data_IF_290747685942
#
_entry.id   IF_290747685942
#
_cell.length_a   1.000
_cell.length_b   1.000
_cell.length_c   1.000
_cell.angle_alpha   90.00
_cell.angle_beta   90.00
_cell.angle_gamma   90.00
#
_symmetry.space_group_name_H-M   'P 1'
#
loop_
_entity.id
_entity.type
_entity.pdbx_description
1 polymer ?
#
# COMPACT_ATOMS: atom_id res chain seq x y z
N UNK A 1 -74.69 48.78 -33.59
CA UNK A 1 -74.66 47.59 -34.27
C UNK A 1 -73.44 47.52 -34.82
N UNK A 2 -72.46 46.78 -34.88
CA UNK A 2 -71.91 45.49 -33.88
C UNK A 2 -70.75 45.61 -33.61
N UNK A 3 -70.13 45.06 -32.16
CA UNK A 3 -68.56 44.55 -32.36
C UNK A 3 -68.37 43.41 -33.16
N UNK A 4 -66.57 43.62 -33.03
CA UNK A 4 -65.76 41.94 -33.34
C UNK A 4 -64.71 42.60 -32.98
N UNK A 5 -63.87 42.30 -32.23
CA UNK A 5 -63.07 42.32 -31.37
C UNK A 5 -61.78 41.02 -32.20
N UNK A 6 -60.44 40.95 -32.46
CA UNK A 6 -60.05 39.46 -32.65
C UNK A 6 -58.41 40.24 -32.05
N UNK A 7 -57.53 39.35 -30.94
CA UNK A 7 -56.35 39.35 -30.40
C UNK A 7 -55.92 38.14 -31.64
N UNK A 8 -54.63 37.54 -31.45
CA UNK A 8 -53.73 36.23 -31.92
C UNK A 8 -52.86 36.54 -32.98
N UNK A 9 -51.47 35.96 -32.79
CA UNK A 9 -50.36 35.69 -31.40
C UNK A 9 -49.26 35.71 -32.15
N UNK A 10 -48.18 36.26 -30.98
CA UNK A 10 -46.92 36.43 -31.46
C UNK A 10 -46.40 35.62 -30.23
N UNK A 11 -45.19 34.58 -30.80
CA UNK A 11 -44.34 33.85 -30.03
C UNK A 11 -44.58 32.52 -29.34
N UNK A 12 -44.03 31.45 -29.76
CA UNK A 12 -43.58 30.49 -29.24
C UNK A 12 -42.16 30.29 -29.77
N UNK A 13 -41.63 30.76 -29.51
CA UNK A 13 -39.73 30.28 -28.62
C UNK A 13 -39.49 30.21 -27.60
N UNK A 14 -40.04 28.56 -27.41
CA UNK A 14 -39.15 28.47 -25.87
C UNK A 14 -37.82 28.13 -26.27
N UNK A 15 -37.03 29.19 -25.93
CA UNK A 15 -35.50 29.05 -26.07
C UNK A 15 -35.02 27.52 -25.27
N UNK A 16 -33.87 26.81 -25.49
CA UNK A 16 -32.79 25.73 -25.18
C UNK A 16 -32.68 26.08 -23.57
N UNK A 17 -32.37 27.57 -23.24
CA UNK A 17 -32.41 27.93 -22.02
C UNK A 17 -33.11 27.61 -20.72
N UNK A 18 -34.36 27.39 -20.94
CA UNK A 18 -35.62 27.19 -20.11
C UNK A 18 -35.60 25.26 -19.74
N UNK A 19 -35.31 24.70 -21.03
CA UNK A 19 -35.58 23.59 -20.62
C UNK A 19 -34.45 22.53 -19.74
N UNK A 20 -33.58 23.67 -20.19
CA UNK A 20 -31.88 23.21 -19.40
C UNK A 20 -32.34 23.73 -17.52
N UNK A 21 -32.76 24.38 -17.46
CA UNK A 21 -32.89 25.03 -15.91
C UNK A 21 -34.25 23.89 -15.62
N UNK A 22 -35.05 23.82 -16.24
CA UNK A 22 -35.84 22.97 -15.31
C UNK A 22 -35.55 21.28 -14.87
N UNK A 23 -34.20 20.76 -15.87
CA UNK A 23 -33.62 19.69 -15.34
C UNK A 23 -32.94 19.77 -14.43
N UNK A 24 -32.08 21.12 -13.90
CA UNK A 24 -31.26 21.21 -12.74
C UNK A 24 -31.86 21.73 -11.79
N UNK A 25 -33.19 21.74 -11.37
CA UNK A 25 -34.30 21.62 -9.90
C UNK A 25 -33.64 21.04 -9.30
N UNK A 26 -33.33 21.55 -7.82
CA UNK A 26 -33.10 20.29 -6.61
C UNK A 26 -34.00 19.54 -6.53
N UNK A 27 -35.30 19.79 -6.71
CA UNK A 27 -36.37 18.51 -6.28
C UNK A 27 -36.35 17.29 -8.02
N UNK A 28 -36.34 18.08 -9.14
CA UNK A 28 -35.89 16.94 -10.23
C UNK A 28 -34.72 15.80 -10.41
N UNK A 29 -33.97 16.38 -9.93
CA UNK A 29 -32.77 15.55 -9.14
C UNK A 29 -32.91 14.08 -8.21
N UNK A 30 -33.41 14.69 -6.84
CA UNK A 30 -34.66 13.87 -6.35
C UNK A 30 -35.73 13.09 -6.79
N UNK A 31 -36.55 13.22 -7.77
CA UNK A 31 -37.68 12.56 -7.77
C UNK A 31 -36.81 11.45 -8.89
N UNK A 32 -35.47 11.54 -9.59
CA UNK A 32 -35.64 11.29 -10.37
C UNK A 32 -34.57 9.78 -9.76
N UNK A 33 -34.11 10.43 -8.76
CA UNK A 33 -33.08 9.15 -7.85
C UNK A 33 -34.04 8.49 -7.09
N UNK A 34 -35.52 8.86 -6.65
CA UNK A 34 -36.07 7.98 -5.95
C UNK A 34 -36.88 7.35 -7.28
N UNK A 35 -37.41 7.77 -8.73
CA UNK A 35 -37.51 6.47 -9.89
C UNK A 35 -36.83 5.22 -9.72
N UNK A 36 -35.45 5.74 -9.64
CA UNK A 36 -34.27 4.55 -9.84
C UNK A 36 -34.72 3.52 -8.19
N UNK A 37 -34.89 3.98 -7.45
CA UNK A 37 -34.82 3.08 -6.13
C UNK A 37 -36.18 1.90 -6.62
N UNK A 38 -37.55 2.85 -6.71
CA UNK A 38 -38.95 2.07 -6.94
C UNK A 38 -38.36 1.46 -8.05
N UNK A 39 -37.88 1.11 -9.40
CA UNK A 39 -37.42 0.34 -10.66
C UNK A 39 -36.47 -0.49 -9.37
N UNK A 40 -35.64 -0.22 -9.29
CA UNK A 40 -34.80 -1.22 -8.50
C UNK A 40 -35.51 -2.85 -7.94
N UNK A 41 -36.67 -2.49 -7.38
CA UNK A 41 -37.55 -3.43 -7.03
C UNK A 41 -38.21 -4.25 -7.92
N UNK A 42 -37.94 -4.55 -9.30
CA UNK A 42 -38.48 -5.19 -10.39
C UNK A 42 -37.08 -5.93 -10.98
N UNK A 43 -36.01 -6.36 -10.32
CA UNK A 43 -35.24 -6.85 -10.45
C UNK A 43 -34.47 -6.69 -12.11
N UNK A 44 -34.22 -7.61 -12.63
CA UNK A 44 -33.61 -7.41 -14.21
C UNK A 44 -34.12 -6.45 -14.87
N UNK A 45 -35.83 -6.41 -14.59
CA UNK A 45 -36.86 -5.50 -15.49
C UNK A 45 -36.30 -3.86 -15.66
N UNK A 46 -35.65 -3.81 -14.07
CA UNK A 46 -35.15 -2.14 -13.68
C UNK A 46 -33.96 -2.14 -14.88
N UNK A 47 -33.29 -3.23 -15.17
CA UNK A 47 -32.14 -2.60 -16.43
C UNK A 47 -31.97 -1.16 -17.52
N UNK A 48 -32.71 -1.18 -18.28
CA UNK A 48 -32.83 -0.11 -18.81
C UNK A 48 -32.83 1.49 -17.81
N UNK A 49 -34.18 1.06 -17.04
CA UNK A 49 -33.97 2.45 -16.38
C UNK A 49 -33.05 3.38 -15.81
N UNK A 50 -32.45 1.54 -14.59
CA UNK A 50 -31.27 1.83 -13.97
C UNK A 50 -29.90 2.36 -14.97
N UNK A 51 -29.90 1.41 -16.24
CA UNK A 51 -28.62 2.20 -17.39
C UNK A 51 -28.81 3.66 -17.89
N UNK A 52 -30.26 3.99 -18.20
CA UNK A 52 -30.20 5.05 -18.25
C UNK A 52 -30.00 6.15 -16.99
N UNK A 53 -30.25 5.99 -15.70
CA UNK A 53 -29.69 6.84 -14.66
C UNK A 53 -27.92 7.10 -15.01
N UNK A 54 -27.72 5.91 -14.88
CA UNK A 54 -25.76 6.24 -15.24
C UNK A 54 -25.46 7.93 -16.44
N UNK A 55 -26.21 7.86 -17.22
CA UNK A 55 -25.88 9.61 -17.95
C UNK A 55 -26.71 11.01 -17.40
N UNK A 56 -27.02 10.58 -16.04
CA UNK A 56 -28.21 11.78 -15.28
C UNK A 56 -26.99 13.12 -15.51
N UNK A 57 -26.95 14.10 -15.63
CA UNK A 57 -26.30 15.26 -15.23
C UNK A 57 -26.10 15.31 -13.96
N UNK A 58 -26.66 14.49 -13.05
CA UNK A 58 -26.93 14.83 -11.58
C UNK A 58 -25.94 13.85 -10.90
N UNK A 59 -24.79 14.12 -10.02
CA UNK A 59 -23.71 13.24 -9.49
C UNK A 59 -24.59 12.28 -8.62
N UNK A 60 -25.36 12.64 -8.19
CA UNK A 60 -26.02 11.59 -6.90
C UNK A 60 -26.78 10.90 -7.62
N UNK A 61 -27.91 10.89 -8.86
CA UNK A 61 -28.14 10.07 -9.68
C UNK A 61 -27.38 9.22 -10.34
N UNK A 62 -26.87 9.63 -11.00
CA UNK A 62 -25.45 8.79 -11.34
C UNK A 62 -25.40 7.47 -10.66
N UNK A 63 -24.79 7.97 -9.28
CA UNK A 63 -24.46 6.94 -8.54
C UNK A 63 -24.77 5.93 -7.84
N UNK A 64 -26.60 6.61 -7.67
CA UNK A 64 -27.48 5.58 -7.28
C UNK A 64 -27.76 4.27 -8.51
N UNK A 65 -27.74 5.12 -9.88
CA UNK A 65 -27.67 4.21 -10.96
C UNK A 65 -26.37 3.28 -10.98
N UNK A 66 -25.49 3.32 -10.42
CA UNK A 66 -24.13 2.53 -10.42
C UNK A 66 -24.69 1.46 -9.16
N UNK A 67 -24.68 2.02 -8.38
CA UNK A 67 -25.31 0.81 -6.95
C UNK A 67 -25.92 0.27 -7.20
N UNK A 68 -27.38 0.37 -7.93
CA UNK A 68 -28.70 -0.35 -8.14
C UNK A 68 -27.99 -1.50 -8.94
N UNK A 69 -26.83 -1.21 -10.56
CA UNK A 69 -26.73 -1.71 -10.92
C UNK A 69 -25.69 -2.87 -10.47
N UNK A 70 -25.25 -2.72 -9.37
CA UNK A 70 -23.88 -2.88 -8.70
C UNK A 70 -24.71 -4.34 -8.21
N UNK A 71 -25.74 -4.12 -7.25
CA UNK A 71 -26.69 -4.89 -6.59
C UNK A 71 -27.13 -6.06 -7.61
N UNK A 72 -27.56 -5.65 -8.89
CA UNK A 72 -27.98 -6.32 -9.63
C UNK A 72 -27.00 -7.42 -9.95
N UNK A 73 -26.05 -7.44 -10.13
CA UNK A 73 -24.78 -8.55 -10.25
C UNK A 73 -24.89 -8.63 -11.94
N UNK A 74 -24.62 -9.86 -12.64
CA UNK A 74 -24.39 -10.41 -13.69
C UNK A 74 -25.54 -10.03 -14.47
N UNK A 75 -26.38 -9.85 -14.54
CA UNK A 75 -27.36 -9.23 -15.41
C UNK A 75 -27.28 -8.00 -15.81
N UNK A 76 -26.07 -7.33 -15.18
CA UNK A 76 -26.15 -5.58 -15.21
C UNK A 76 -24.51 -5.80 -15.68
N UNK A 77 -23.81 -6.66 -16.30
CA UNK A 77 -22.82 -6.62 -16.74
C UNK A 77 -21.98 -5.22 -17.66
N UNK A 78 -23.04 -5.12 -18.36
CA UNK A 78 -22.63 -4.51 -19.84
C UNK A 78 -22.93 -3.04 -19.17
N UNK A 79 -23.91 -2.58 -18.30
CA UNK A 79 -24.73 -1.35 -17.47
C UNK A 79 -23.37 -0.86 -16.80
N UNK A 80 -22.58 -2.33 -15.81
CA UNK A 80 -21.49 -1.68 -15.28
C UNK A 80 -20.46 -1.49 -16.45
N UNK A 81 -19.73 -2.34 -17.21
CA UNK A 81 -18.52 -1.50 -18.19
C UNK A 81 -19.13 -0.57 -18.66
N UNK A 82 -20.49 -0.01 -19.10
CA UNK A 82 -20.91 1.54 -19.40
C UNK A 82 -20.13 2.55 -18.56
N UNK A 83 -20.64 2.22 -17.36
CA UNK A 83 -20.34 3.07 -15.73
C UNK A 83 -18.99 2.83 -15.90
N UNK A 84 -17.75 2.51 -16.26
CA UNK A 84 -16.82 2.24 -16.09
C UNK A 84 -15.66 3.22 -16.69
N UNK A 85 -16.83 4.09 -17.82
CA UNK A 85 -16.10 5.15 -18.37
C UNK A 85 -17.06 6.17 -18.06
N UNK A 86 -17.46 5.96 -16.44
CA UNK A 86 -18.15 7.61 -16.43
C UNK A 86 -16.95 8.89 -15.97
N UNK A 87 -17.24 9.93 -16.00
CA UNK A 87 -16.26 11.29 -15.37
C UNK A 87 -16.12 11.10 -13.97
N UNK A 88 -17.43 10.49 -13.46
CA UNK A 88 -17.59 10.53 -12.30
C UNK A 88 -16.57 9.35 -11.61
N UNK A 89 -15.67 9.69 -10.31
CA UNK A 89 -14.90 8.47 -10.46
C UNK A 89 -15.57 7.41 -8.85
N UNK A 90 -16.72 8.04 -8.30
CA UNK A 90 -17.06 7.25 -7.56
C UNK A 90 -18.13 6.46 -8.64
N UNK A 91 -18.59 6.76 -9.19
CA UNK A 91 -19.43 5.95 -10.51
C UNK A 91 -18.66 4.52 -11.46
N UNK A 92 -17.32 5.34 -11.09
CA UNK A 92 -16.17 3.95 -11.72
C UNK A 92 -15.84 2.92 -10.50
N UNK A 93 -15.79 3.75 -9.89
CA UNK A 93 -15.69 2.92 -8.43
C UNK A 93 -16.53 1.77 -7.97
N UNK A 94 -17.99 2.19 -7.98
CA UNK A 94 -19.27 1.20 -7.83
C UNK A 94 -19.50 0.50 -8.97
N UNK A 95 -18.99 1.00 -10.17
CA UNK A 95 -18.77 -0.39 -11.69
C UNK A 95 -17.75 -1.36 -11.19
N UNK A 96 -16.89 -1.01 -11.05
CA UNK A 96 -15.82 -2.20 -10.78
C UNK A 96 -15.77 -2.99 -9.70
N UNK A 97 -16.19 -2.19 -8.57
CA UNK A 97 -16.27 -2.87 -7.62
C UNK A 97 -18.00 -4.15 -7.93
N UNK A 98 -19.21 -3.74 -9.00
CA UNK A 98 -19.99 -4.51 -9.53
C UNK A 98 -19.45 -5.89 -10.09
N UNK A 99 -18.27 -5.25 -11.36
CA UNK A 99 -17.87 -6.15 -12.01
C UNK A 99 -17.22 -7.02 -11.39
N UNK A 100 -16.59 -6.81 -10.08
CA UNK A 100 -15.45 -7.83 -9.74
C UNK A 100 -16.40 -9.10 -8.83
N UNK A 101 -17.59 -8.71 -8.90
CA UNK A 101 -18.21 -9.72 -8.21
C UNK A 101 -19.03 -10.87 -9.42
N UNK A 102 -18.91 -10.68 -10.70
CA UNK A 102 -19.36 -10.90 -12.01
C UNK A 102 -18.45 -12.43 -12.37
N UNK A 103 -18.63 -13.56 -12.25
CA UNK A 103 -18.00 -14.63 -12.05
C UNK A 103 -17.36 -14.48 -13.36
N UNK A 104 -18.42 -14.15 -14.59
CA UNK A 104 -18.05 -14.48 -16.21
C UNK A 104 -16.64 -13.91 -16.79
N UNK A 105 -16.38 -12.43 -15.41
CA UNK A 105 -15.18 -11.30 -16.23
C UNK A 105 -13.98 -11.78 -15.94
N UNK A 106 -12.77 -11.57 -17.19
CA UNK A 106 -11.79 -11.26 -16.78
C UNK A 106 -11.00 -10.39 -15.90
N UNK A 107 -11.01 -10.31 -14.72
CA UNK A 107 -10.73 -9.94 -13.46
C UNK A 107 -9.35 -9.66 -13.45
N UNK A 108 -8.37 -10.41 -14.41
CA UNK A 108 -7.10 -9.63 -14.55
C UNK A 108 -7.15 -8.76 -14.98
N UNK A 109 -7.51 -8.52 -16.39
CA UNK A 109 -7.61 -7.43 -17.69
C UNK A 109 -8.86 -6.36 -16.96
N UNK A 110 -9.71 -6.58 -16.17
CA UNK A 110 -10.58 -5.76 -15.33
C UNK A 110 -9.57 -4.83 -14.66
N UNK A 111 -8.96 -5.51 -13.83
CA UNK A 111 -7.87 -5.25 -12.42
C UNK A 111 -6.73 -4.31 -13.11
N UNK A 112 -6.16 -4.84 -14.46
CA UNK A 112 -5.07 -4.34 -14.98
C UNK A 112 -5.49 -2.91 -15.49
N UNK A 113 -6.52 -2.55 -16.00
CA UNK A 113 -7.46 -1.18 -16.70
C UNK A 113 -7.65 -0.58 -15.43
N UNK A 114 -8.28 -0.99 -14.23
CA UNK A 114 -8.36 -0.16 -12.95
C UNK A 114 -7.10 0.33 -11.97
N UNK A 115 -5.90 -0.37 -12.49
CA UNK A 115 -4.65 0.40 -12.31
C UNK A 115 -4.24 1.07 -12.99
N UNK A 116 -4.93 2.08 -13.99
CA UNK A 116 -4.47 3.07 -15.11
C UNK A 116 -5.15 4.00 -14.84
N UNK A 117 -6.33 4.02 -14.06
CA UNK A 117 -7.37 5.11 -13.78
C UNK A 117 -7.03 5.93 -13.20
N UNK A 118 -7.63 7.54 -13.77
CA UNK A 118 -7.00 8.95 -13.23
C UNK A 118 -7.32 8.92 -11.45
N UNK A 119 -7.88 8.43 -11.35
CA UNK A 119 -8.44 8.25 -9.46
C UNK A 119 -7.61 7.60 -8.44
N UNK A 120 -6.74 7.80 -7.50
CA UNK A 120 -6.38 6.76 -6.76
C UNK A 120 -7.04 6.52 -5.90
N UNK A 121 -8.22 6.29 -5.55
CA UNK A 121 -9.70 5.43 -5.13
C UNK A 121 -9.96 4.54 -5.77
N UNK A 122 -9.82 4.56 -7.46
CA UNK A 122 -10.66 3.49 -7.84
C UNK A 122 -9.30 2.47 -8.31
N UNK A 123 -7.82 2.61 -8.42
CA UNK A 123 -6.29 2.44 -8.20
C UNK A 123 -5.99 1.37 -7.29
N UNK A 124 -6.63 1.95 -5.86
CA UNK A 124 -6.71 1.45 -4.56
C UNK A 124 -7.83 0.37 -4.53
N UNK A 125 -8.28 0.53 -4.86
CA UNK A 125 -9.50 -0.52 -4.98
C UNK A 125 -9.33 -1.45 -5.99
N UNK A 126 -8.48 -1.46 -6.89
CA UNK A 126 -7.93 -2.84 -7.72
C UNK A 126 -6.76 -3.36 -6.69
N UNK A 127 -5.59 -2.46 -6.40
CA UNK A 127 -5.18 -3.04 -5.10
C UNK A 127 -5.32 -4.02 -4.36
N UNK A 128 -6.19 -3.68 -3.50
CA UNK A 128 -7.16 -4.28 -2.47
C UNK A 128 -8.10 -5.57 -2.67
N UNK A 129 -8.13 -5.68 -4.49
CA UNK A 129 -8.73 -6.65 -5.05
C UNK A 129 -7.70 -7.88 -5.56
N UNK A 130 -6.73 -7.18 -5.81
CA UNK A 130 -5.39 -8.16 -6.11
C UNK A 130 -4.60 -9.00 -5.02
N UNK A 131 -4.57 -8.04 -3.44
CA UNK A 131 -4.24 -8.40 -2.54
C UNK A 131 -5.37 -9.64 -2.07
N UNK A 132 -6.35 -10.02 -2.25
CA UNK A 132 -7.12 -11.12 -1.89
C UNK A 132 -7.42 -12.22 -3.01
N UNK A 133 -6.71 -12.66 -3.92
CA UNK A 133 -6.37 -13.51 -5.12
C UNK A 133 -5.34 -14.49 -4.54
N UNK A 134 -5.65 -15.57 -5.50
CA UNK A 134 -4.62 -16.25 -5.28
C UNK A 134 -2.96 -15.38 -6.05
N UNK A 135 -1.96 -15.86 -5.79
CA UNK A 135 -0.65 -15.16 -6.22
C UNK A 135 -0.49 -15.80 -7.35
N UNK A 136 -0.67 -15.36 -9.02
CA UNK A 136 -0.73 -15.73 -10.18
C UNK A 136 0.92 -14.96 -10.31
N UNK A 137 1.26 -15.69 -11.84
CA UNK A 137 2.44 -14.70 -12.60
C UNK A 137 1.50 -12.93 -12.62
N UNK A 138 0.24 -13.07 -13.12
CA UNK A 138 -0.09 -12.43 -13.67
C UNK A 138 -0.80 -11.32 -12.30
N UNK A 139 -1.21 -11.86 -11.52
CA UNK A 139 -1.85 -11.01 -9.87
C UNK A 139 -0.01 -10.42 -9.31
N UNK A 140 1.21 -11.13 -9.37
CA UNK A 140 2.29 -10.11 -9.03
C UNK A 140 2.66 -9.52 -9.86
N UNK A 141 2.84 -9.15 -11.36
CA UNK A 141 2.96 -8.30 -12.24
C UNK A 141 2.14 -7.07 -12.00
N UNK A 142 0.66 -7.13 -11.62
CA UNK A 142 -0.13 -6.04 -11.57
C UNK A 142 0.00 -5.38 -10.03
N UNK A 143 0.65 -6.31 -8.88
CA UNK A 143 1.11 -5.60 -8.07
C UNK A 143 2.46 -4.85 -8.08
N UNK A 144 3.25 -5.68 -8.86
CA UNK A 144 4.48 -4.79 -9.25
C UNK A 144 4.08 -3.76 -10.06
N UNK A 145 3.45 -3.20 -10.94
CA UNK A 145 2.90 -2.16 -11.45
C UNK A 145 2.48 -1.23 -10.34
N UNK A 146 1.26 -1.53 -9.55
CA UNK A 146 0.97 -0.81 -8.65
C UNK A 146 1.72 -0.12 -7.05
N UNK A 147 3.00 -1.08 -7.60
CA UNK A 147 4.50 -0.75 -6.39
C UNK A 147 5.27 0.44 -7.21
N UNK A 148 4.73 0.70 -8.33
CA UNK A 148 5.21 1.87 -9.11
C UNK A 148 4.13 3.08 -9.02
N UNK A 149 2.65 2.93 -8.32
CA UNK A 149 2.17 4.55 -8.54
C UNK A 149 2.26 5.39 -7.98
N UNK A 150 1.63 6.61 -8.52
CA UNK A 150 2.21 8.00 -8.21
C UNK A 150 1.63 8.16 -6.42
N UNK A 151 0.47 7.58 -6.24
CA UNK A 151 -0.27 8.09 -5.05
C UNK A 151 0.72 6.83 -3.88
N UNK A 152 0.73 7.46 -2.85
CA UNK A 152 1.73 7.41 -1.66
C UNK A 152 1.29 5.60 -1.29
N UNK A 153 -0.52 6.12 -0.94
CA UNK A 153 -0.99 4.75 -0.19
C UNK A 153 -1.37 3.60 -1.19
N UNK A 154 -1.29 3.88 -2.60
CA UNK A 154 -1.30 2.93 -3.59
C UNK A 154 -0.14 2.07 -3.36
N UNK A 155 1.22 2.84 -3.90
CA UNK A 155 2.19 1.91 -3.77
C UNK A 155 2.44 1.57 -2.30
N UNK A 156 2.09 2.01 -1.32
CA UNK A 156 2.41 1.16 -0.23
C UNK A 156 1.90 0.08 0.44
N UNK A 157 0.55 -0.21 -0.14
CA UNK A 157 -0.44 -1.28 -0.08
C UNK A 157 0.23 -2.31 -1.01
N UNK A 158 0.41 -1.91 -2.78
CA UNK A 158 1.25 -2.78 -3.11
C UNK A 158 2.69 -3.38 -2.53
N UNK A 159 3.59 -2.92 -2.13
CA UNK A 159 4.78 -3.04 -1.83
C UNK A 159 4.30 -4.01 -0.75
N UNK A 160 3.77 -3.65 0.42
CA UNK A 160 3.66 -4.82 1.54
C UNK A 160 2.81 -5.96 1.13
N UNK A 161 1.88 -5.92 -0.28
CA UNK A 161 1.88 -6.97 -0.65
C UNK A 161 2.68 -8.03 -1.22
N UNK A 162 3.63 -7.69 -1.62
CA UNK A 162 5.02 -8.07 -2.44
C UNK A 162 6.20 -8.15 -1.46
N UNK A 163 5.83 -8.25 -0.15
CA UNK A 163 6.92 -8.13 0.93
C UNK A 163 6.95 -9.47 1.53
N UNK A 164 8.25 -10.29 0.99
CA UNK A 164 8.44 -12.05 0.87
C UNK A 164 8.83 -12.48 2.07
N UNK A 165 9.55 -10.95 2.95
CA UNK A 165 10.33 -11.69 4.24
C UNK A 165 9.68 -11.96 5.40
N UNK A 166 9.46 -13.04 5.89
CA UNK A 166 9.00 -13.38 7.35
C UNK A 166 10.14 -14.55 8.23
N UNK A 167 10.01 -14.53 9.16
CA UNK A 167 10.74 -15.13 10.29
C UNK A 167 10.17 -15.62 11.36
N UNK A 168 10.15 -16.49 11.86
CA UNK A 168 9.12 -17.05 13.18
C UNK A 168 10.14 -17.09 13.94
N UNK A 169 10.61 -17.06 14.66
CA UNK A 169 11.88 -17.29 15.10
C UNK A 169 11.97 -16.40 16.84
N UNK A 170 11.92 -17.26 18.33
CA UNK A 170 12.23 -16.76 19.25
C UNK A 170 13.44 -16.68 19.56
N UNK A 171 14.06 -15.26 19.97
CA UNK A 171 15.33 -15.38 20.56
C UNK A 171 15.24 -16.28 21.80
N UNK A 172 16.56 -16.07 21.97
CA UNK A 172 16.87 -17.12 23.46
C UNK A 172 16.41 -16.87 24.93
N UNK A 173 16.59 -15.38 24.73
CA UNK A 173 15.73 -15.08 25.99
C UNK A 173 14.44 -14.63 25.94
N UNK A 174 13.74 -14.77 24.80
CA UNK A 174 12.31 -14.96 25.05
C UNK A 174 11.53 -16.43 25.16
N UNK A 175 12.72 -17.28 25.01
CA UNK A 175 12.16 -18.74 24.83
C UNK A 175 11.64 -19.27 26.34
N UNK A 176 10.60 -19.64 25.95
CA UNK A 176 9.85 -20.12 27.30
C UNK A 176 10.34 -21.08 27.84
N UNK A 177 10.77 -22.40 26.85
CA UNK A 177 11.52 -23.66 27.48
C UNK A 177 12.90 -23.48 27.74
N UNK A 178 13.17 -22.24 27.93
CA UNK A 178 15.00 -22.07 28.20
C UNK A 178 15.09 -21.67 29.94
N UNK A 179 15.11 -23.14 30.59
CA UNK A 179 15.74 -22.95 31.62
C UNK A 179 17.14 -22.51 32.21
N UNK A 180 17.85 -22.21 31.84
CA UNK A 180 19.46 -22.15 31.93
C UNK A 180 19.57 -20.50 32.34
N UNK A 181 20.39 -20.03 32.92
CA UNK A 181 20.89 -18.66 32.98
C UNK A 181 21.52 -18.57 31.27
N UNK A 182 20.59 -17.13 30.68
CA UNK A 182 21.26 -16.63 29.33
C UNK A 182 22.59 -15.16 29.66
N UNK A 183 23.88 -15.57 29.10
CA UNK A 183 24.69 -14.59 29.94
C UNK A 183 25.17 -14.41 28.78
N UNK A 184 25.90 -12.87 28.57
CA UNK A 184 26.55 -12.68 27.62
C UNK A 184 27.84 -12.74 27.51
N UNK A 185 28.91 -13.55 26.77
CA UNK A 185 29.77 -13.86 26.86
C UNK A 185 30.87 -13.29 26.11
N UNK A 186 30.41 -12.32 25.32
CA UNK A 186 31.16 -11.71 24.06
C UNK A 186 29.97 -10.49 23.44
N UNK A 187 30.95 -9.43 23.58
CA UNK A 187 29.83 -8.06 23.32
C UNK A 187 30.51 -7.32 21.78
N UNK A 188 29.95 -7.58 20.69
CA UNK A 188 31.25 -6.38 19.59
C UNK A 188 29.76 -5.67 19.19
N UNK A 189 30.40 -4.04 19.25
CA UNK A 189 29.47 -3.16 18.42
C UNK A 189 29.90 -3.02 17.30
N UNK A 190 28.95 -2.63 16.48
CA UNK A 190 28.86 -2.83 15.44
C UNK A 190 29.66 -0.83 15.55
N UNK A 191 30.07 -0.28 14.12
CA UNK A 191 30.95 0.64 14.19
C UNK A 191 29.54 1.87 13.70
N UNK A 192 29.96 3.33 14.32
CA UNK A 192 28.85 4.00 14.00
C UNK A 192 29.03 4.66 12.82
N UNK A 193 30.48 4.71 12.39
CA UNK A 193 30.68 5.26 11.04
C UNK A 193 30.73 3.77 9.87
N UNK A 194 30.40 4.98 8.59
CA UNK A 194 30.59 3.72 7.27
C UNK A 194 29.28 3.26 6.75
N UNK A 195 28.58 3.54 7.23
CA UNK A 195 27.39 2.89 6.83
C UNK A 195 27.06 3.32 5.24
N UNK A 196 26.64 3.12 4.42
CA UNK A 196 25.89 2.89 3.24
C UNK A 196 24.53 3.40 2.81
N UNK A 197 24.09 4.43 2.71
CA UNK A 197 23.10 4.77 3.20
C UNK A 197 21.63 5.39 1.78
N UNK A 198 20.96 4.83 1.96
CA UNK A 198 19.92 5.35 0.58
C UNK A 198 18.68 5.27 0.82
N UNK A 199 18.03 6.62 0.69
CA UNK A 199 16.37 6.75 0.88
C UNK A 199 15.83 5.78 -0.13
N UNK A 200 14.28 5.66 0.24
CA UNK A 200 13.55 4.50 -0.29
C UNK A 200 12.41 5.81 -0.61
N UNK A 201 12.17 6.30 -1.31
CA UNK A 201 10.94 6.92 -0.89
C UNK A 201 9.73 6.29 -1.97
N UNK A 202 10.21 5.24 -2.82
CA UNK A 202 9.24 4.77 -3.62
C UNK A 202 8.67 3.19 -2.74
N UNK A 203 9.32 2.87 -1.65
CA UNK A 203 9.71 1.64 -0.44
C UNK A 203 9.37 0.28 -1.42
N UNK A 204 10.62 0.34 -2.30
CA UNK A 204 10.58 -0.52 -3.79
C UNK A 204 12.44 -1.38 -3.26
N UNK A 205 12.80 -1.16 -2.42
CA UNK A 205 14.16 -1.47 -2.46
C UNK A 205 14.90 -2.77 -1.99
N UNK A 206 13.38 -3.23 -1.54
CA UNK A 206 13.34 -4.85 -1.69
C UNK A 206 13.21 -5.74 -2.73
N UNK A 207 12.42 -5.08 -3.75
CA UNK A 207 12.38 -5.40 -5.46
C UNK A 207 13.58 -5.27 -5.82
N UNK A 208 14.31 -4.38 -5.46
CA UNK A 208 15.76 -3.93 -6.00
C UNK A 208 16.83 -4.74 -5.32
N UNK A 209 16.22 -5.33 -4.33
CA UNK A 209 17.10 -6.37 -3.73
C UNK A 209 18.38 -6.18 -3.63
N UNK A 210 18.23 -5.01 -2.56
CA UNK A 210 18.70 -3.63 -1.76
C UNK A 210 19.52 -4.64 -0.49
N UNK A 211 18.94 -5.57 -0.12
CA UNK A 211 19.61 -6.69 0.89
C UNK A 211 20.45 -8.12 0.60
N UNK A 212 20.39 -7.78 -0.99
CA UNK A 212 20.95 -9.18 -1.10
C UNK A 212 22.96 -8.98 -0.58
N UNK A 213 23.31 -10.34 -0.79
CA UNK A 213 24.93 -9.96 -0.02
C UNK A 213 25.80 -9.27 -0.80
N UNK A 214 25.50 -9.43 -2.18
CA UNK A 214 26.18 -8.96 -3.79
C UNK A 214 25.85 -7.81 -4.07
N UNK A 215 24.81 -7.02 -3.63
CA UNK A 215 24.62 -5.69 -4.14
C UNK A 215 25.39 -4.57 -3.85
N UNK A 216 25.95 -4.07 -5.18
CA UNK A 216 26.71 -2.79 -5.45
C UNK A 216 25.74 -1.85 -4.82
N UNK A 217 26.70 -1.23 -3.45
CA UNK A 217 25.94 0.07 -2.93
C UNK A 217 27.19 1.08 -2.86
N UNK A 218 28.41 1.04 -4.09
CA UNK A 218 29.11 1.80 -4.31
C UNK A 218 29.05 3.02 -4.40
N UNK A 219 27.82 3.32 -5.16
CA UNK A 219 27.33 4.63 -5.20
C UNK A 219 26.00 5.47 -4.48
N UNK A 220 26.03 4.29 -3.11
CA UNK A 220 25.55 5.49 -1.82
C UNK A 220 26.24 5.92 -1.21
N UNK A 221 25.75 7.50 -0.54
CA UNK A 221 26.65 8.20 0.49
C UNK A 221 26.97 7.30 1.18
N UNK A 222 27.81 7.72 2.02
CA UNK A 222 28.12 7.55 3.84
C UNK A 222 27.20 8.48 5.38
N UNK A 223 26.38 7.84 6.37
CA UNK A 223 26.34 7.76 7.23
C UNK A 223 27.14 7.40 8.21
N UNK A 224 26.42 7.91 9.47
CA UNK A 224 26.79 7.52 10.70
C UNK A 224 25.22 7.02 11.10
N UNK A 225 25.19 6.12 12.10
CA UNK A 225 23.99 5.52 12.68
C UNK A 225 24.84 6.63 14.35
N UNK A 226 24.05 5.67 15.31
CA UNK A 226 23.74 6.38 16.34
C UNK A 226 23.23 8.12 16.83
N UNK A 227 22.50 8.44 15.55
CA UNK A 227 21.88 9.61 15.36
C UNK A 227 20.86 9.23 14.73
N UNK A 228 19.31 10.58 14.69
CA UNK A 228 18.91 10.64 13.70
C UNK A 228 19.28 10.81 11.87
N UNK A 229 19.11 10.68 10.90
CA UNK A 229 19.13 10.73 9.71
C UNK A 229 19.08 12.27 9.48
N UNK A 230 18.37 13.48 9.90
CA UNK A 230 18.20 14.68 9.69
C UNK A 230 19.45 15.34 10.39
N UNK A 231 20.27 15.08 11.37
CA UNK A 231 21.39 15.53 11.92
C UNK A 231 22.26 15.22 10.58
N UNK A 232 22.12 14.14 9.97
CA UNK A 232 23.15 14.41 8.72
C UNK A 232 22.74 15.18 7.41
N UNK A 233 21.81 15.49 7.73
CA UNK A 233 20.63 16.69 6.38
C UNK A 233 19.87 15.59 5.81
N UNK A 234 19.42 14.81 6.20
CA UNK A 234 18.35 14.13 5.41
C UNK A 234 17.15 14.43 6.41
N UNK A 235 16.15 15.78 5.55
CA UNK A 235 15.15 15.64 6.41
C UNK A 235 13.67 14.66 5.59
N UNK A 236 13.56 13.80 6.08
CA UNK A 236 12.44 12.64 4.85
C UNK A 236 11.94 11.97 5.94
N UNK A 237 10.67 11.79 6.03
CA UNK A 237 9.93 10.77 6.42
C UNK A 237 9.77 9.40 5.51
N UNK A 238 9.92 8.37 5.68
CA UNK A 238 9.42 7.01 5.01
C UNK A 238 10.44 5.80 5.41
N UNK A 239 11.09 5.17 4.58
CA UNK A 239 11.75 4.31 4.02
C UNK A 239 13.35 4.93 3.89
N UNK A 240 14.36 4.11 4.66
CA UNK A 240 15.95 4.34 4.31
C UNK A 240 16.29 2.54 4.49
N UNK A 241 17.70 2.52 3.88
CA UNK A 241 18.09 1.59 3.71
C UNK A 241 20.21 1.65 4.27
N UNK A 242 20.29 0.94 4.60
CA UNK A 242 21.55 1.42 5.45
C UNK A 242 22.59 -0.30 5.25
N UNK A 243 23.51 -0.22 4.79
CA UNK A 243 24.25 -1.71 4.63
C UNK A 243 25.57 -1.27 5.14
N UNK A 244 26.59 -2.15 5.66
CA UNK A 244 27.55 -2.20 6.69
C UNK A 244 28.36 -3.86 6.71
N UNK A 245 29.47 -3.58 5.51
CA UNK A 245 30.84 -4.69 6.08
C UNK A 245 31.48 -4.74 7.50
N UNK A 246 30.88 -5.60 8.17
CA UNK A 246 31.62 -5.22 9.78
C UNK A 246 32.47 -7.19 9.52
N UNK A 247 33.91 -6.68 10.23
CA UNK A 247 34.26 -7.64 11.03
C UNK A 247 34.07 -8.67 11.92
N UNK A 248 34.10 -10.02 11.54
CA UNK A 248 33.72 -10.72 12.89
C UNK A 248 34.75 -11.26 13.27
N UNK A 249 35.46 -11.77 15.01
CA UNK A 249 36.49 -12.44 15.33
C UNK A 249 36.26 -13.79 14.76
N UNK A 250 37.09 -14.71 15.30
CA UNK A 250 36.63 -15.72 15.36
C UNK A 250 36.02 -16.42 16.50
N UNK A 251 35.54 -17.61 16.10
CA UNK A 251 34.23 -18.21 16.93
C UNK A 251 35.09 -18.24 18.55
N UNK A 252 34.47 -17.99 19.55
CA UNK A 252 35.23 -17.74 20.89
C UNK A 252 34.88 -19.28 21.42
N UNK A 253 35.64 -19.79 22.03
CA UNK A 253 35.90 -21.02 22.74
C UNK A 253 34.50 -21.56 23.69
N UNK A 254 34.18 -22.61 24.23
CA UNK A 254 33.38 -22.95 25.05
C UNK A 254 31.86 -22.76 24.24
N UNK A 255 30.89 -23.38 25.17
CA UNK A 255 29.51 -23.41 24.79
C UNK A 255 29.29 -22.24 24.29
N UNK A 256 28.42 -22.23 23.21
CA UNK A 256 27.60 -20.68 22.76
C UNK A 256 26.01 -21.70 22.03
N UNK A 257 25.08 -20.97 22.41
CA UNK A 257 23.64 -20.87 22.98
C UNK A 257 22.64 -20.25 21.33
N UNK A 258 23.40 -19.23 21.63
CA UNK A 258 22.76 -18.13 20.54
C UNK A 258 23.76 -17.00 20.19
N UNK A 259 23.86 -16.58 18.79
CA UNK A 259 24.09 -15.39 18.24
C UNK A 259 23.17 -13.98 17.99
N UNK A 260 23.00 -13.01 18.59
CA UNK A 260 22.21 -11.70 18.46
C UNK A 260 22.84 -10.95 18.15
N UNK A 261 21.70 -9.97 17.26
CA UNK A 261 22.02 -8.64 16.77
C UNK A 261 21.38 -8.17 17.91
N UNK A 262 21.63 -6.97 18.67
CA UNK A 262 20.73 -6.24 19.89
C UNK A 262 20.95 -4.63 19.14
N UNK A 263 20.23 -4.26 19.22
CA UNK A 263 19.61 -2.71 18.65
C UNK A 263 18.61 -1.96 20.13
N UNK A 264 19.28 -1.02 20.33
CA UNK A 264 18.96 -0.23 21.50
C UNK A 264 18.33 0.96 21.42
N UNK A 265 17.96 0.95 19.84
CA UNK A 265 16.69 1.95 19.68
C UNK A 265 16.73 2.19 18.45
N UNK A 266 15.71 1.82 17.20
CA UNK A 266 15.86 2.23 15.76
C UNK A 266 14.30 3.09 15.48
N UNK A 267 14.29 4.18 14.88
CA UNK A 267 13.07 4.97 14.89
C UNK A 267 12.48 4.83 13.18
N UNK A 268 11.98 4.37 13.20
CA UNK A 268 10.19 3.43 13.94
C UNK A 268 10.41 2.12 14.22
N UNK A 269 10.48 1.22 13.34
CA UNK A 269 10.66 0.19 12.46
C UNK A 269 11.54 -0.33 11.79
N UNK A 270 11.87 -1.61 12.25
CA UNK A 270 13.28 -2.17 11.49
C UNK A 270 13.27 -3.51 11.08
N UNK A 271 13.73 -3.83 9.96
CA UNK A 271 14.27 -5.22 9.11
C UNK A 271 16.03 -5.29 8.99
N UNK A 272 16.07 -6.28 9.31
CA UNK A 272 17.60 -6.81 9.20
C UNK A 272 17.65 -7.95 8.54
N UNK A 273 18.87 -8.02 7.79
CA UNK A 273 19.36 -8.82 6.69
C UNK A 273 21.09 -9.19 6.90
N UNK A 274 21.57 -10.22 7.24
CA UNK A 274 22.90 -10.77 7.36
C UNK A 274 23.48 -11.70 6.90
N UNK A 275 24.59 -11.40 5.73
CA UNK A 275 24.63 -11.97 4.59
C UNK A 275 23.57 -12.21 3.52
N UNK A 276 22.71 -11.34 3.18
CA UNK A 276 21.74 -11.34 2.31
C UNK A 276 20.35 -12.18 2.94
N UNK A 277 20.65 -13.31 4.60
CA UNK A 277 19.92 -13.72 5.15
C UNK A 277 19.12 -12.99 5.47
N UNK A 278 17.34 -12.65 5.70
CA UNK A 278 16.58 -12.66 6.13
C UNK A 278 16.38 -12.53 7.98
N UNK A 279 16.71 -12.05 8.95
CA UNK A 279 16.95 -12.61 10.54
C UNK A 279 15.74 -11.59 11.19
N UNK A 280 14.94 -11.00 10.88
CA UNK A 280 13.32 -10.65 11.55
C UNK A 280 13.84 -8.85 11.30
N UNK A 281 12.54 -8.81 11.77
CA UNK A 281 12.00 -7.15 12.31
C UNK A 281 11.60 -6.85 13.64
N UNK A 282 11.76 -5.56 14.14
CA UNK A 282 10.87 -4.72 14.88
C UNK A 282 10.07 -3.93 14.08
N UNK A 283 8.77 -4.48 14.16
CA UNK A 283 7.62 -3.90 13.62
C UNK A 283 6.35 -3.14 14.17
N UNK A 284 6.70 -2.96 15.16
CA UNK A 284 5.56 -2.55 16.34
C UNK A 284 4.85 -1.04 16.41
N UNK A 285 4.72 -0.45 15.29
CA UNK A 285 4.47 0.88 14.82
C UNK A 285 5.40 2.02 15.87
N UNK A 286 4.45 3.26 15.53
CA UNK A 286 5.29 4.60 16.34
C UNK A 286 6.06 4.45 17.79
N UNK A 287 5.15 3.40 18.36
CA UNK A 287 6.00 3.52 19.67
C UNK A 287 7.04 2.57 19.91
N UNK A 288 7.58 2.32 18.86
CA UNK A 288 9.02 1.19 18.90
C UNK A 288 9.71 2.39 18.57
N UNK A 289 10.04 3.37 18.52
CA UNK A 289 10.82 4.22 18.26
C UNK A 289 12.26 4.09 18.98
N UNK A 290 12.11 4.12 20.61
CA UNK A 290 13.10 3.94 21.62
C UNK A 290 13.30 2.65 22.15
N UNK A 291 12.58 1.72 21.97
CA UNK A 291 12.22 0.25 22.47
C UNK A 291 13.92 -0.43 22.07
N UNK A 292 14.17 -1.42 22.78
CA UNK A 292 15.44 -2.09 22.53
C UNK A 292 14.77 -3.07 21.92
N UNK A 293 15.55 -4.50 20.45
CA UNK A 293 15.27 -5.17 20.68
C UNK A 293 16.35 -5.89 19.90
N UNK A 294 16.13 -7.45 19.85
CA UNK A 294 17.53 -8.17 19.79
C UNK A 294 16.73 -9.39 18.15
N UNK A 295 17.54 -9.75 17.78
CA UNK A 295 16.78 -10.69 16.81
C UNK A 295 18.17 -11.64 16.83
N UNK A 296 17.67 -13.28 16.49
CA UNK A 296 18.41 -14.34 16.36
C UNK A 296 19.61 -14.44 15.04
N UNK A 297 20.50 -14.45 15.24
CA UNK A 297 21.45 -14.28 14.15
C UNK A 297 22.74 -15.52 13.82
N UNK A 298 22.32 -16.54 14.61
CA UNK A 298 23.30 -17.85 15.25
C UNK A 298 23.53 -18.25 13.39
N UNK A 299 22.23 -18.45 12.80
CA UNK A 299 22.86 -19.01 11.41
C UNK A 299 23.05 -18.56 10.44
N UNK A 300 23.05 -16.80 10.29
CA UNK A 300 23.02 -15.99 9.42
C UNK A 300 24.56 -15.52 9.54
N UNK A 301 25.52 -15.81 10.83
CA UNK A 301 26.72 -15.14 11.03
C UNK A 301 27.92 -15.86 10.56
N UNK A 302 29.14 -15.14 9.99
CA UNK A 302 30.01 -15.78 9.42
C UNK A 302 31.34 -15.78 10.28
N UNK A 303 31.70 -16.65 11.06
CA UNK A 303 32.62 -16.22 12.35
C UNK A 303 33.97 -16.41 11.46
N UNK A 304 35.06 -15.50 11.50
CA UNK A 304 36.73 -15.38 11.27
C UNK A 304 36.27 -14.47 9.79
N UNK A 305 35.31 -13.85 9.55
CA UNK A 305 34.49 -13.49 8.22
C UNK A 305 34.35 -12.04 8.16
N UNK A 306 34.21 -11.62 7.08
CA UNK A 306 33.52 -10.03 6.63
C UNK A 306 32.05 -10.61 7.04
N UNK A 307 31.42 -10.04 7.44
CA UNK A 307 29.78 -10.13 7.03
C UNK A 307 29.35 -8.93 6.73
N UNK A 308 28.31 -9.32 5.90
CA UNK A 308 27.30 -8.07 5.29
C UNK A 308 26.18 -7.85 6.45
N UNK A 309 25.94 -6.75 6.98
CA UNK A 309 24.68 -6.00 7.91
C UNK A 309 23.96 -4.85 6.76
N UNK A 310 22.31 -5.67 6.53
CA UNK A 310 21.90 -4.56 5.77
C UNK A 310 20.45 -4.54 6.90
N UNK A 311 19.84 -2.93 7.17
CA UNK A 311 19.26 -2.34 7.82
C UNK A 311 17.76 -1.92 7.09
N UNK A 312 16.90 -1.93 6.76
CA UNK A 312 16.18 -1.44 6.24
C UNK A 312 15.13 -1.24 7.62
N UNK A 313 14.78 0.80 7.63
CA UNK A 313 14.21 1.25 8.75
C UNK A 313 12.74 2.44 7.67
N UNK A 314 11.98 2.14 8.66
CA UNK A 314 10.58 2.70 8.34
C UNK A 314 10.79 4.10 9.57
N UNK A 315 10.26 5.01 9.24
CA UNK A 315 9.84 6.19 10.30
C UNK A 315 8.91 6.96 9.25
N UNK A 316 7.65 7.03 10.11
CA UNK A 316 6.83 7.57 9.81
C UNK A 316 6.52 9.24 10.24
N UNK A 317 7.35 9.47 11.21
CA UNK A 317 7.08 10.94 11.41
C UNK A 317 8.18 11.51 12.74
N UNK A 318 8.65 12.99 11.82
CA UNK A 318 9.81 13.56 13.20
C UNK A 318 10.92 13.34 12.43
N UNK A 319 11.70 12.53 13.44
CA UNK A 319 12.92 12.11 13.19
C UNK A 319 13.08 10.55 12.78
N UNK A 320 14.37 10.65 12.08
CA UNK A 320 13.96 8.85 12.11
C UNK A 320 15.59 8.38 11.46
N UNK A 321 15.67 6.72 12.10
CA UNK A 321 17.20 6.02 12.14
C UNK A 321 17.28 5.30 12.58
N UNK A 322 18.54 4.93 12.76
CA UNK A 322 18.94 3.97 13.67
C UNK A 322 20.18 5.36 14.74
N UNK A 323 19.16 5.46 15.67
CA UNK A 323 19.83 6.84 16.56
C UNK A 323 20.18 6.23 17.74
N UNK A 324 20.35 4.90 18.14
CA UNK A 324 21.21 4.60 19.54
C UNK A 324 22.38 3.16 18.77
N UNK A 325 23.19 2.63 19.94
CA UNK A 325 24.30 1.67 19.44
C UNK A 325 23.43 0.49 19.06
N UNK A 326 24.12 -0.46 17.83
CA UNK A 326 23.77 -1.38 17.37
C UNK A 326 25.26 -2.26 17.55
N UNK A 327 24.98 -3.85 18.27
CA UNK A 327 26.19 -4.67 18.62
C UNK A 327 25.27 -6.51 18.36
N UNK A 328 26.46 -7.16 17.97
CA UNK A 328 26.26 -8.89 17.91
C UNK A 328 26.52 -9.03 19.36
N UNK A 329 26.03 -9.77 19.96
CA UNK A 329 25.57 -10.15 21.30
C UNK A 329 25.81 -12.02 21.41
N UNK A 330 27.01 -12.64 22.27
CA UNK A 330 27.40 -14.12 22.02
C UNK A 330 26.57 -14.39 23.06
N UNK A 331 25.80 -15.04 23.10
CA UNK A 331 25.03 -16.06 23.98
C UNK A 331 25.38 -17.52 24.71
N UNK A 332 24.92 -17.25 26.15
CA UNK A 332 25.80 -18.70 26.28
C UNK A 332 24.46 -18.92 27.45
#
# INVERSE_FOLDING_TARGET
MRASSRWLAVCTGLSLSVVVAAAEAPGAAAARRQALLEAAGNGVAALPVLQGGLKDANPVVQRTAARLLADLGAPAQEALLEGWSSPDPVVRQTALKGLLKVEAVDAEAILGRALDDSSSPVRMMAVQALVRRPRTAGIEALLQKAAGDDDDTVRAQASRALWPFHRDVTPLRERPDWDHEVAVVQSLPLPAEGWRFALDPRRDGHLKKWHEADFDDSAWPTIAIEQAWEKAGHTYDGVAWYRRQVEVPARPEGVINAVEIACDGVDECAWIWVNGIYVGQHDIGPAGWEKAFTLDITDALRWGATNQITVRVLDSAFAGGIWKPMRIEVLR
#
